data_IF_260535563696
#
_entry.id   IF_260535563696
#
_cell.length_a   1.000
_cell.length_b   1.000
_cell.length_c   1.000
_cell.angle_alpha   90.00
_cell.angle_beta   90.00
_cell.angle_gamma   90.00
#
_symmetry.space_group_name_H-M   'P 1'
#
loop_
_entity.id
_entity.type
_entity.pdbx_description
1 polymer ?
#
# COMPACT_ATOMS: atom_id res chain seq x y z
N UNK A 1 1.39 -37.09 3.60
CA UNK A 1 1.06 -36.13 2.83
C UNK A 1 0.90 -34.59 3.58
N UNK A 2 1.76 -33.85 3.33
CA UNK A 2 1.99 -32.53 3.86
C UNK A 2 0.98 -31.56 2.72
N UNK A 3 -0.11 -30.96 3.50
CA UNK A 3 -0.87 -30.29 3.35
C UNK A 3 -0.30 -28.76 3.05
N UNK A 4 -0.27 -28.43 1.82
CA UNK A 4 0.55 -27.58 1.42
C UNK A 4 -0.79 -26.52 1.54
N UNK A 5 -0.87 -25.70 3.11
CA UNK A 5 -1.39 -24.37 3.19
C UNK A 5 -0.80 -23.73 2.01
N UNK A 6 -1.83 -22.98 1.25
CA UNK A 6 -1.87 -22.04 0.60
C UNK A 6 -1.89 -20.33 0.60
N UNK A 7 -0.59 -19.97 1.97
CA UNK A 7 -0.54 -19.13 2.48
C UNK A 7 -0.53 -17.92 1.58
N UNK A 8 -1.06 -18.20 0.53
CA UNK A 8 -1.66 -16.53 -0.48
C UNK A 8 -2.70 -15.60 0.68
N UNK A 9 -1.52 -14.61 1.14
CA UNK A 9 -2.62 -13.67 1.58
C UNK A 9 -3.50 -12.88 0.59
N UNK A 10 -4.52 -13.23 0.62
CA UNK A 10 -5.24 -12.37 -0.34
C UNK A 10 -4.53 -11.15 -0.83
N UNK A 11 -4.90 -11.08 -2.13
CA UNK A 11 -4.13 -9.90 -2.83
C UNK A 11 -5.37 -9.10 -2.62
N UNK A 12 -5.23 -7.99 -1.52
CA UNK A 12 -6.63 -6.84 -1.49
C UNK A 12 -5.96 -5.65 -2.32
N UNK A 13 -7.03 -6.10 -3.33
CA UNK A 13 -7.21 -4.60 -4.64
C UNK A 13 -7.28 -3.75 -3.67
N UNK A 14 -6.44 -2.76 -3.61
CA UNK A 14 -7.09 -1.91 -2.32
C UNK A 14 -7.88 -0.74 -3.31
N UNK A 15 -7.75 -0.70 -4.59
CA UNK A 15 -8.87 0.33 -5.03
C UNK A 15 -10.39 -0.67 -4.58
N UNK A 16 -10.14 -1.60 -5.28
CA UNK A 16 -11.69 -2.62 -4.46
C UNK A 16 -11.89 -2.18 -3.52
N UNK A 17 -11.12 -2.18 -2.48
CA UNK A 17 -11.11 -1.98 -1.03
C UNK A 17 -11.94 -0.68 -0.68
N UNK A 18 -11.25 0.29 -1.18
CA UNK A 18 -12.41 1.87 -1.33
C UNK A 18 -13.32 1.98 -1.99
N UNK A 19 -13.71 1.39 -2.48
CA UNK A 19 -14.99 1.13 -3.59
C UNK A 19 -15.63 0.23 -2.77
N UNK A 20 -15.62 -0.91 -2.15
CA UNK A 20 -16.37 -1.87 -1.24
C UNK A 20 -17.68 -1.14 -0.40
N UNK A 21 -18.59 -2.01 -0.74
CA UNK A 21 -20.19 -1.25 0.15
C UNK A 21 -19.76 -1.60 1.71
N UNK A 22 -19.05 -2.83 2.24
CA UNK A 22 -18.26 -2.74 3.55
C UNK A 22 -17.47 -1.61 4.28
N UNK A 23 -18.08 -0.71 4.67
CA UNK A 23 -17.52 0.24 5.35
C UNK A 23 -16.33 -0.08 6.10
N UNK A 24 -15.94 -1.21 6.97
CA UNK A 24 -14.54 -1.69 7.81
C UNK A 24 -13.98 -1.82 6.21
N UNK A 25 -14.09 -2.90 5.37
CA UNK A 25 -13.10 -2.87 4.64
C UNK A 25 -12.62 -1.52 3.80
N UNK A 26 -13.55 -0.31 3.21
CA UNK A 26 -13.27 0.86 2.80
C UNK A 26 -12.45 1.23 3.78
N UNK A 27 -12.28 1.02 5.07
CA UNK A 27 -11.56 2.05 5.88
C UNK A 27 -9.99 1.34 6.07
N UNK A 28 -9.82 0.20 6.20
CA UNK A 28 -8.92 -0.86 6.07
C UNK A 28 -8.14 -0.42 4.57
N UNK A 29 -8.67 -0.22 3.43
CA UNK A 29 -8.06 0.54 2.13
C UNK A 29 -7.48 1.73 2.49
N UNK A 30 -8.44 2.38 2.85
CA UNK A 30 -8.32 4.20 3.15
C UNK A 30 -6.54 3.86 4.18
N UNK A 31 -6.78 3.48 5.37
CA UNK A 31 -5.43 3.47 5.98
C UNK A 31 -3.90 2.46 5.39
N UNK A 32 -4.55 1.78 4.70
CA UNK A 32 -3.58 1.36 3.87
C UNK A 32 -2.74 1.93 2.89
N UNK A 33 -3.45 2.90 2.47
CA UNK A 33 -2.97 3.91 1.07
C UNK A 33 -2.24 5.31 2.29
N UNK A 34 -3.08 5.59 3.10
CA UNK A 34 -2.20 6.64 4.15
C UNK A 34 -0.84 6.15 4.61
N UNK A 35 -0.75 4.74 4.51
CA UNK A 35 0.56 4.32 5.49
C UNK A 35 1.37 4.22 4.35
N UNK A 36 1.08 3.65 3.27
CA UNK A 36 1.96 3.82 2.16
C UNK A 36 2.18 5.29 1.65
N UNK A 37 1.31 6.19 1.89
CA UNK A 37 2.08 7.78 1.37
C UNK A 37 2.91 8.15 2.45
N UNK A 38 2.53 8.17 4.10
CA UNK A 38 3.52 8.44 5.09
C UNK A 38 4.66 7.74 5.44
N UNK A 39 4.93 6.17 4.37
CA UNK A 39 6.18 6.13 4.81
C UNK A 39 7.19 6.59 3.05
N UNK A 40 6.44 7.00 2.14
CA UNK A 40 7.20 7.82 1.40
C UNK A 40 7.66 9.46 1.74
N UNK A 41 6.58 9.77 2.26
CA UNK A 41 6.73 11.16 3.07
C UNK A 41 8.09 10.74 3.83
N UNK A 42 7.96 10.07 5.10
CA UNK A 42 8.73 9.66 5.96
C UNK A 42 10.32 9.60 5.43
N UNK A 43 10.71 8.49 4.61
CA UNK A 43 11.49 8.11 3.73
C UNK A 43 11.91 8.96 2.91
N UNK A 44 10.90 10.39 2.28
CA UNK A 44 11.49 11.47 1.45
C UNK A 44 12.12 12.68 2.68
N UNK A 45 11.91 13.01 3.95
CA UNK A 45 12.30 13.11 4.74
C UNK A 45 13.57 13.52 5.53
N UNK A 46 13.57 11.95 5.95
CA UNK A 46 15.34 11.66 6.00
C UNK A 46 15.59 11.50 5.33
N UNK A 47 15.43 11.21 4.05
CA UNK A 47 16.86 10.95 2.77
C UNK A 47 16.93 9.40 2.76
N UNK A 48 16.00 8.44 3.42
CA UNK A 48 15.98 7.07 3.56
C UNK A 48 15.45 6.66 2.04
N UNK A 49 16.28 5.26 2.00
CA UNK A 49 15.49 4.64 0.53
C UNK A 49 14.31 3.84 1.17
N UNK A 50 13.55 2.98 0.12
CA UNK A 50 12.33 2.49 0.86
C UNK A 50 12.72 0.99 0.22
N UNK A 51 12.76 0.17 1.26
CA UNK A 51 12.86 -1.19 0.64
C UNK A 51 11.68 -2.10 0.09
N UNK A 52 11.48 -2.47 -1.06
CA UNK A 52 10.50 -3.32 -1.68
C UNK A 52 11.22 -4.54 -2.14
N UNK A 53 10.47 -5.92 -2.49
CA UNK A 53 11.01 -7.15 -2.82
C UNK A 53 10.00 -6.75 -4.57
N UNK A 54 10.87 -6.90 -5.14
CA UNK A 54 10.71 -7.40 -6.83
C UNK A 54 11.07 -8.45 -7.02
N UNK A 55 9.99 -9.52 -7.62
CA UNK A 55 10.48 -10.58 -8.15
C UNK A 55 11.60 -11.76 -7.29
N UNK A 56 11.25 -10.90 -6.55
CA UNK A 56 11.76 -11.82 -4.80
C UNK A 56 13.40 -11.89 -4.16
N UNK A 57 13.53 -10.30 -4.56
CA UNK A 57 14.75 -10.04 -4.58
C UNK A 57 14.44 -8.12 -3.48
N UNK A 58 15.20 -7.88 -2.34
CA UNK A 58 15.01 -7.02 -2.41
C UNK A 58 15.55 -5.61 -2.49
N UNK A 59 14.95 -4.99 -2.70
CA UNK A 59 15.48 -3.45 -3.26
C UNK A 59 15.49 -2.49 -2.95
N UNK A 60 16.42 -1.42 -2.63
CA UNK A 60 16.15 -0.38 -2.53
C UNK A 60 16.00 0.63 -3.20
N UNK A 61 14.81 1.77 -2.99
CA UNK A 61 14.54 2.49 -3.96
C UNK A 61 14.34 3.43 -3.49
N UNK A 62 14.24 4.70 -4.71
CA UNK A 62 14.25 6.32 -3.66
C UNK A 62 12.38 6.63 -3.89
N UNK A 63 12.08 7.24 -2.43
CA UNK A 63 10.67 7.16 -2.32
C UNK A 63 9.83 7.93 -3.81
N UNK A 64 11.00 8.49 -4.55
CA UNK A 64 9.64 8.68 -5.54
C UNK A 64 10.56 8.04 -7.15
N UNK A 65 10.81 6.74 -6.60
CA UNK A 65 10.81 5.92 -7.73
C UNK A 65 9.65 5.56 -8.63
N UNK A 66 9.74 5.23 -10.01
CA UNK A 66 9.09 4.86 -10.24
C UNK A 66 8.76 3.32 -10.71
N UNK A 67 9.10 3.02 -9.35
CA UNK A 67 9.31 1.36 -9.17
C UNK A 67 8.40 1.29 -8.30
N UNK A 68 7.30 2.18 -7.62
CA UNK A 68 7.14 2.48 -6.73
C UNK A 68 5.31 2.26 -7.28
N UNK A 69 4.39 2.70 -6.79
CA UNK A 69 3.34 3.17 -7.55
C UNK A 69 2.85 4.05 -7.38
N UNK A 70 1.99 4.50 -8.47
CA UNK A 70 1.57 6.02 -7.74
C UNK A 70 0.42 5.90 -7.30
N UNK A 71 0.18 6.26 -6.36
CA UNK A 71 -1.22 6.48 -5.11
C UNK A 71 -2.12 7.82 -5.59
N UNK A 72 -1.62 8.40 -5.91
CA UNK A 72 -2.40 10.10 -5.97
C UNK A 72 -3.64 9.90 -5.90
N UNK A 73 -4.40 9.06 -7.04
CA UNK A 73 -6.09 9.17 -7.15
C UNK A 73 -6.33 8.14 -5.68
N UNK A 74 -5.73 7.34 -5.37
CA UNK A 74 -6.24 6.61 -4.33
C UNK A 74 -5.96 7.23 -2.91
N UNK A 75 -5.48 8.05 -2.85
CA UNK A 75 -5.16 9.32 -1.82
C UNK A 75 -6.02 10.11 -1.96
N UNK A 76 -6.66 10.66 -2.87
CA UNK A 76 -7.91 11.44 -2.96
C UNK A 76 -9.01 10.93 -2.64
N UNK A 77 -9.38 9.67 -2.87
CA UNK A 77 -10.27 8.81 -2.14
C UNK A 77 -10.29 8.13 -0.76
N UNK A 78 -9.35 7.85 -0.44
CA UNK A 78 -8.50 7.79 0.91
C UNK A 78 -9.35 8.70 1.65
N UNK A 79 -8.78 10.01 2.06
CA UNK A 79 -8.86 11.18 1.85
C UNK A 79 -10.64 11.34 2.29
N UNK A 80 -11.13 11.05 1.44
CA UNK A 80 -13.13 11.05 1.21
C UNK A 80 -13.81 10.28 2.55
N UNK A 81 -12.87 9.04 2.73
CA UNK A 81 -13.19 8.01 3.91
C UNK A 81 -12.68 8.01 5.13
N UNK A 82 -11.50 8.39 5.41
CA UNK A 82 -10.98 8.66 6.58
C UNK A 82 -10.16 10.55 5.96
N UNK A 83 -10.95 11.41 6.83
CA UNK A 83 -9.64 12.29 6.61
C UNK A 83 -8.70 12.61 7.70
N UNK A 84 -7.62 12.43 7.12
CA UNK A 84 -6.63 13.07 8.66
C UNK A 84 -5.64 14.35 8.50
#
# INVERSE_FOLDING_TARGET
MVQQHDDTIPQLDIREALLSSDVGLQRIGAAAVHAANDARDTARSSGTAIIVTINGTAQAVDPDSPLLPDLTELLTLADEIVPL
#
